data_IF_090356034698
#
_entry.id   IF_090356034698
#
_cell.length_a   1.000
_cell.length_b   1.000
_cell.length_c   1.000
_cell.angle_alpha   90.00
_cell.angle_beta   90.00
_cell.angle_gamma   90.00
#
_symmetry.space_group_name_H-M   'P 1'
#
loop_
_entity.id
_entity.type
_entity.pdbx_description
1 polymer ?
#
# COMPACT_ATOMS: atom_id res chain seq x y z
N UNK A 1 -8.46 27.93 17.22
CA UNK A 1 -8.74 28.60 15.54
C UNK A 1 -8.94 27.47 15.14
N UNK A 2 -9.84 26.49 14.87
CA UNK A 2 -10.07 25.30 13.97
C UNK A 2 -9.67 25.54 12.69
N UNK A 3 -8.61 24.63 12.39
CA UNK A 3 -7.83 24.60 11.17
C UNK A 3 -9.03 23.81 10.95
N UNK A 4 -10.15 24.40 9.37
CA UNK A 4 -10.94 23.78 8.74
C UNK A 4 -9.49 23.14 7.89
N UNK A 5 -9.40 21.88 7.46
CA UNK A 5 -8.89 21.54 6.33
C UNK A 5 -9.37 21.88 5.23
N UNK A 6 -9.56 22.53 4.56
CA UNK A 6 -10.29 22.68 2.97
C UNK A 6 -10.03 21.72 2.15
N UNK A 7 -10.54 20.04 2.82
CA UNK A 7 -10.00 19.25 1.73
C UNK A 7 -10.37 19.55 0.54
N UNK A 8 -9.46 19.48 -0.13
CA UNK A 8 -9.45 19.81 -1.81
C UNK A 8 -9.75 18.92 -2.65
N UNK A 9 -10.38 18.90 -3.21
CA UNK A 9 -11.07 17.82 -4.06
C UNK A 9 -10.15 16.69 -4.64
N UNK A 10 -8.84 17.34 -4.79
CA UNK A 10 -7.91 16.53 -5.02
C UNK A 10 -7.54 15.53 -3.98
N UNK A 11 -7.61 15.61 -2.44
CA UNK A 11 -7.56 15.25 -1.47
C UNK A 11 -8.63 13.76 -1.44
N UNK A 12 -9.63 14.33 -1.84
CA UNK A 12 -10.91 13.17 -2.00
C UNK A 12 -10.81 12.40 -3.12
N UNK A 13 -10.14 12.78 -4.05
CA UNK A 13 -9.97 11.57 -4.92
C UNK A 13 -8.73 10.86 -4.96
N UNK A 14 -8.04 11.59 -4.43
CA UNK A 14 -6.57 10.84 -3.93
C UNK A 14 -6.45 9.85 -2.26
N UNK A 15 -7.61 9.99 -1.60
CA UNK A 15 -8.17 9.17 -0.91
C UNK A 15 -9.12 7.60 -1.04
N UNK A 16 -10.02 8.16 -2.02
CA UNK A 16 -10.92 7.36 -2.83
C UNK A 16 -9.81 6.29 -3.47
N UNK A 17 -9.09 6.57 -4.01
CA UNK A 17 -8.00 5.79 -5.08
C UNK A 17 -7.33 4.95 -4.33
N UNK A 18 -6.20 5.62 -3.35
CA UNK A 18 -5.95 4.61 -1.93
C UNK A 18 -6.32 4.05 -1.36
N UNK A 19 -7.39 4.40 -1.09
CA UNK A 19 -8.14 3.40 -0.46
C UNK A 19 -8.57 2.29 -1.15
N UNK A 20 -9.34 2.56 -2.29
CA UNK A 20 -9.70 1.44 -3.24
C UNK A 20 -8.30 0.53 -3.78
N UNK A 21 -7.22 0.96 -3.74
CA UNK A 21 -5.99 0.62 -4.14
C UNK A 21 -5.70 -0.73 -3.47
N UNK A 22 -5.71 -0.39 -1.90
CA UNK A 22 -5.10 -1.33 -0.69
C UNK A 22 -6.36 -2.12 -0.37
N UNK A 23 -7.94 -2.29 -0.90
CA UNK A 23 -8.78 -2.62 -0.72
C UNK A 23 -8.48 -3.81 -1.59
N UNK A 24 -8.58 -3.52 -2.97
CA UNK A 24 -8.38 -4.08 -3.66
C UNK A 24 -7.25 -5.42 -3.82
N UNK A 25 -5.85 -4.34 -3.73
CA UNK A 25 -4.46 -5.34 -3.58
C UNK A 25 -4.72 -6.23 -2.40
N UNK A 26 -5.08 -5.77 -0.94
CA UNK A 26 -5.47 -6.69 0.03
C UNK A 26 -6.43 -8.14 -0.83
N UNK A 27 -7.22 -7.88 -1.25
CA UNK A 27 -8.08 -9.09 -1.72
C UNK A 27 -7.40 -10.08 -3.06
N UNK A 28 -6.79 -9.41 -3.52
CA UNK A 28 -5.93 -10.33 -4.17
C UNK A 28 -4.47 -11.01 -3.80
N UNK A 29 -3.47 -10.13 -2.63
CA UNK A 29 -2.65 -11.03 -1.51
C UNK A 29 -3.67 -11.81 -1.26
N UNK A 30 -4.84 -12.28 -0.44
CA UNK A 30 -5.70 -12.98 -0.34
C UNK A 30 -5.74 -14.31 -0.78
N UNK A 31 -6.37 -13.98 -1.85
CA UNK A 31 -6.42 -15.12 -2.87
C UNK A 31 -5.42 -15.60 -3.24
N UNK A 32 -3.99 -14.92 -2.96
CA UNK A 32 -2.61 -15.93 -2.73
C UNK A 32 -2.69 -15.87 -5.00
N UNK A 33 -3.30 -15.40 -5.52
CA UNK A 33 -2.95 -14.87 -7.12
C UNK A 33 -1.94 -14.41 -7.43
N UNK A 34 -1.47 -15.21 -8.23
CA UNK A 34 -0.06 -14.34 -9.15
C UNK A 34 0.12 -13.21 -9.76
N UNK A 35 -1.02 -12.32 -9.42
CA UNK A 35 -1.56 -11.22 -10.21
C UNK A 35 -1.16 -9.90 -9.32
N UNK A 36 -1.27 -10.32 -7.91
CA UNK A 36 -0.37 -9.28 -6.73
C UNK A 36 0.88 -9.34 -6.81
N UNK A 37 1.76 -8.37 -7.18
CA UNK A 37 3.10 -8.00 -6.50
C UNK A 37 3.50 -8.26 -5.26
N UNK A 38 2.43 -7.57 -4.60
CA UNK A 38 2.98 -8.43 -2.89
C UNK A 38 3.25 -10.09 -2.79
N UNK A 39 2.07 -10.74 -3.36
CA UNK A 39 2.03 -11.69 -2.97
C UNK A 39 3.21 -12.37 -3.67
N UNK A 40 3.56 -11.64 -5.13
CA UNK A 40 4.65 -12.30 -5.76
C UNK A 40 6.08 -12.29 -5.35
N UNK A 41 6.31 -10.91 -4.54
CA UNK A 41 7.27 -10.50 -3.74
C UNK A 41 7.43 -11.79 -2.69
N UNK A 42 6.44 -11.65 -1.84
CA UNK A 42 6.61 -12.73 -0.36
C UNK A 42 7.24 -13.91 -0.72
N UNK A 43 5.96 -14.73 -2.13
CA UNK A 43 6.89 -15.96 -2.18
C UNK A 43 8.08 -16.60 -2.77
N UNK A 44 8.71 -15.04 -3.34
CA UNK A 44 10.45 -14.91 -4.13
C UNK A 44 10.89 -14.91 -2.72
N UNK A 45 10.88 -14.26 -1.56
CA UNK A 45 11.73 -14.41 -0.72
C UNK A 45 11.72 -15.74 0.19
N UNK A 46 10.07 -16.04 0.50
CA UNK A 46 9.89 -16.65 1.25
C UNK A 46 9.30 -17.81 0.84
N UNK A 47 9.47 -19.23 1.46
CA UNK A 47 9.00 -20.24 0.99
C UNK A 47 8.26 -21.10 1.76
N UNK A 48 7.22 -22.24 0.81
CA UNK A 48 6.44 -22.92 2.09
C UNK A 48 5.44 -22.19 2.65
N UNK A 49 5.18 -22.78 3.62
CA UNK A 49 3.63 -22.29 4.76
C UNK A 49 4.09 -21.00 4.97
N UNK A 50 5.29 -20.43 5.37
CA UNK A 50 5.46 -18.75 5.85
C UNK A 50 5.28 -18.42 4.57
N UNK A 51 5.22 -18.06 3.70
CA UNK A 51 4.87 -17.23 2.49
C UNK A 51 3.18 -17.40 2.77
N UNK A 52 2.64 -18.32 2.65
CA UNK A 52 1.26 -18.35 2.68
C UNK A 52 0.81 -17.17 4.04
N UNK A 53 1.42 -17.87 4.82
CA UNK A 53 0.80 -17.10 6.30
C UNK A 53 0.92 -15.53 6.09
N UNK A 54 2.40 -14.91 5.51
CA UNK A 54 3.12 -13.59 5.41
C UNK A 54 1.81 -13.03 4.33
N UNK A 55 1.75 -14.00 3.32
CA UNK A 55 0.70 -13.22 2.40
C UNK A 55 -0.73 -13.16 2.97
N UNK A 56 -1.23 -13.82 4.05
CA UNK A 56 -2.19 -13.85 4.29
C UNK A 56 -2.58 -12.55 5.73
N UNK A 57 -1.54 -12.31 6.23
CA UNK A 57 -1.02 -11.32 7.24
C UNK A 57 -1.27 -9.77 6.25
N UNK A 58 -0.59 -9.97 5.60
CA UNK A 58 -0.41 -9.02 4.46
C UNK A 58 -1.59 -7.96 4.05
N UNK A 59 -2.06 -9.51 3.27
CA UNK A 59 -3.84 -9.07 2.58
C UNK A 59 -5.19 -8.33 3.84
N UNK A 60 -4.85 -8.94 5.08
CA UNK A 60 -5.73 -8.79 6.13
C UNK A 60 -5.51 -7.05 6.16
N UNK A 61 -4.20 -6.73 6.63
CA UNK A 61 -3.81 -5.70 6.92
C UNK A 61 -3.81 -4.90 5.76
N UNK A 62 -4.07 -5.10 4.76
CA UNK A 62 -4.25 -3.87 3.32
C UNK A 62 -5.90 -4.13 3.18
N UNK A 63 -6.63 -4.83 3.26
CA UNK A 63 -8.14 -4.84 2.85
C UNK A 63 -8.60 -4.14 4.63
N UNK A 64 -8.22 -4.48 5.63
CA UNK A 64 -8.42 -3.16 6.69
C UNK A 64 -8.03 -1.58 6.76
N UNK A 65 -6.60 -1.59 5.88
CA UNK A 65 -6.21 -0.42 6.06
C UNK A 65 -7.06 -0.11 4.51
N UNK A 66 -7.61 -0.09 3.42
CA UNK A 66 -8.57 0.17 2.58
C UNK A 66 -10.10 0.43 3.40
N UNK A 67 -10.07 -0.52 3.74
CA UNK A 67 -11.94 0.06 4.30
C UNK A 67 -12.07 1.27 5.49
N UNK A 68 -10.61 0.99 6.43
CA UNK A 68 -10.09 2.27 7.27
C UNK A 68 -10.28 3.63 6.54
N UNK A 69 -9.50 3.54 5.00
CA UNK A 69 -9.47 5.19 4.12
C UNK A 69 -10.40 5.18 3.88
N UNK A 70 -11.47 4.57 3.33
CA UNK A 70 -12.84 4.80 2.63
C UNK A 70 -13.76 5.05 3.50
N UNK A 71 -14.02 4.44 4.54
CA UNK A 71 -14.60 4.78 6.07
C UNK A 71 -14.24 6.08 6.58
N UNK A 72 -13.53 6.50 6.47
CA UNK A 72 -12.57 7.64 7.17
C UNK A 72 -13.47 9.04 6.25
N UNK A 73 -13.83 8.69 4.91
CA UNK A 73 -14.23 9.78 4.07
C UNK A 73 -15.57 10.18 4.41
N UNK A 74 -16.47 9.18 5.34
CA UNK A 74 -17.74 9.22 6.19
C UNK A 74 -17.84 9.77 7.67
N UNK A 75 -16.85 9.02 7.98
CA UNK A 75 -16.76 8.77 9.56
C UNK A 75 -15.67 9.57 10.43
N UNK A 76 -15.77 10.36 11.30
CA UNK A 76 -14.81 11.19 11.91
C UNK A 76 -14.02 9.97 12.85
N UNK A 77 -12.76 9.58 12.98
CA UNK A 77 -12.61 8.72 14.08
C UNK A 77 -11.44 9.99 15.21
N UNK A 78 -11.52 9.72 16.16
CA UNK A 78 -11.06 10.17 17.06
C UNK A 78 -9.23 10.54 16.52
N UNK A 79 -8.74 12.00 16.98
CA UNK A 79 -7.42 12.32 16.37
C UNK A 79 -5.81 11.36 17.09
N UNK A 80 -6.19 10.95 17.68
CA UNK A 80 -4.97 9.95 18.41
C UNK A 80 -5.43 8.60 17.78
N UNK A 81 -6.52 7.85 17.42
CA UNK A 81 -6.69 7.07 16.74
C UNK A 81 -6.42 6.80 15.26
N UNK A 82 -7.05 7.77 14.78
CA UNK A 82 -6.90 8.40 13.35
C UNK A 82 -5.29 8.48 12.77
N UNK A 83 -4.65 9.05 13.89
CA UNK A 83 -2.92 9.10 13.29
C UNK A 83 -2.23 7.55 13.75
N UNK A 84 -2.45 6.99 14.95
CA UNK A 84 -2.25 6.01 14.79
C UNK A 84 -1.89 5.15 13.73
N UNK A 85 -3.81 4.96 13.22
CA UNK A 85 -3.71 3.75 12.23
C UNK A 85 -2.89 4.70 11.06
N UNK A 86 -3.05 5.67 10.36
CA UNK A 86 -2.47 6.17 9.40
C UNK A 86 -0.99 6.10 9.17
N UNK A 87 -0.26 5.99 10.58
CA UNK A 87 0.66 5.57 10.92
C UNK A 87 1.22 3.84 10.57
N UNK A 88 0.17 3.10 11.03
CA UNK A 88 0.80 1.81 11.15
C UNK A 88 0.41 1.31 9.29
N UNK A 89 -0.32 2.27 8.53
CA UNK A 89 -1.24 1.59 7.22
C UNK A 89 0.61 2.50 6.10
N UNK A 90 0.90 3.43 6.74
CA UNK A 90 2.31 4.04 5.92
C UNK A 90 3.20 3.07 6.43
N UNK A 91 3.96 2.58 7.55
CA UNK A 91 4.87 1.88 7.89
C UNK A 91 4.39 0.33 7.34
N UNK A 92 3.32 -0.39 7.28
CA UNK A 92 2.70 -1.46 6.35
C UNK A 92 3.36 -1.61 4.96
N UNK A 93 2.71 -0.15 4.34
CA UNK A 93 3.41 0.19 2.86
C UNK A 93 4.59 0.38 2.31
N UNK A 94 5.65 1.12 3.68
CA UNK A 94 7.35 1.30 3.86
C UNK A 94 7.23 -0.18 3.32
N UNK A 95 7.13 -1.27 4.18
CA UNK A 95 7.42 -2.34 4.27
C UNK A 95 7.23 -3.10 2.75
N UNK A 96 5.95 -3.00 2.31
CA UNK A 96 5.46 -3.55 0.42
C UNK A 96 6.70 -3.11 0.06
N UNK A 97 6.65 -1.81 0.06
CA UNK A 97 7.65 -1.19 -1.30
C UNK A 97 8.99 -1.77 -1.20
N UNK A 98 9.64 -1.83 0.08
CA UNK A 98 11.18 -2.79 0.22
C UNK A 98 10.88 -4.04 -0.22
N UNK A 99 9.78 -4.69 -0.01
CA UNK A 99 9.40 -6.14 -0.45
C UNK A 99 9.72 -6.15 -1.75
N UNK A 100 8.63 -5.24 -2.58
CA UNK A 100 7.91 -5.43 -4.02
C UNK A 100 10.08 -4.85 -4.49
N UNK A 101 10.19 -3.55 -4.52
CA UNK A 101 11.15 -2.63 -4.99
C UNK A 101 12.28 -3.37 -5.10
N UNK A 102 12.95 -3.94 -3.67
CA UNK A 102 14.04 -4.50 -3.45
C UNK A 102 14.57 -5.98 -3.40
N UNK A 103 13.37 -6.35 -2.68
CA UNK A 103 13.57 -7.63 -2.06
C UNK A 103 13.06 -9.57 -2.98
N UNK A 104 12.09 -8.47 -4.15
CA UNK A 104 11.62 -9.75 -4.89
C UNK A 104 12.69 -10.12 -5.79
N UNK A 105 12.50 -11.34 -6.25
CA UNK A 105 13.73 -11.96 -7.26
C UNK A 105 13.17 -11.25 -8.14
N UNK A 106 15.02 -10.75 -8.72
CA UNK A 106 14.84 -10.14 -10.19
C UNK A 106 14.30 -8.48 -9.90
N UNK A 107 13.91 -7.90 -8.95
CA UNK A 107 13.14 -6.74 -8.80
C UNK A 107 14.69 -5.55 -9.38
N UNK A 108 15.68 -5.43 -9.26
CA UNK A 108 16.42 -4.58 -9.03
C UNK A 108 16.52 -4.93 -10.99
N UNK A 109 16.87 -4.02 -11.15
CA UNK A 109 16.83 -3.84 -13.20
C UNK A 109 18.26 -4.62 -13.91
N UNK A 110 17.84 -5.95 -14.29
CA UNK A 110 19.00 -5.94 -15.09
C UNK A 110 20.06 -5.57 -16.33
N UNK A 111 20.15 -4.39 -15.53
CA UNK A 111 21.11 -3.50 -17.09
C UNK A 111 20.99 -2.57 -17.73
N UNK A 112 20.10 -3.57 -18.44
CA UNK A 112 19.21 -2.86 -19.54
C UNK A 112 18.70 -1.69 -19.79
N UNK A 113 18.62 -0.89 -20.20
CA UNK A 113 17.43 0.60 -20.15
C UNK A 113 16.45 0.53 -20.23
N UNK A 114 15.48 -0.78 -20.84
CA UNK A 114 14.24 -1.19 -20.83
C UNK A 114 13.66 -1.90 -19.28
N UNK A 115 14.73 -2.63 -18.69
CA UNK A 115 14.40 -3.10 -17.72
C UNK A 115 14.57 -1.58 -16.48
N UNK A 116 15.35 -1.08 -16.39
CA UNK A 116 15.39 0.37 -15.77
C UNK A 116 14.13 1.11 -15.50
N UNK A 117 13.66 1.51 -17.04
CA UNK A 117 12.52 2.38 -17.11
C UNK A 117 11.51 1.46 -16.44
N UNK A 118 11.00 -0.07 -16.34
CA UNK A 118 10.59 -0.58 -15.91
C UNK A 118 10.08 -0.91 -14.15
N UNK A 119 11.14 -0.49 -13.91
CA UNK A 119 11.39 -0.67 -12.43
C UNK A 119 11.26 0.44 -11.82
N UNK A 120 12.19 2.13 -12.58
CA UNK A 120 11.59 3.05 -12.01
C UNK A 120 10.00 3.76 -11.88
N UNK A 121 9.35 3.23 -13.27
CA UNK A 121 7.75 2.85 -13.39
C UNK A 121 6.74 2.59 -11.99
N UNK A 122 7.10 1.44 -12.26
CA UNK A 122 6.58 0.74 -10.76
C UNK A 122 7.42 1.43 -9.75
N UNK A 123 8.33 1.78 -8.92
CA UNK A 123 8.36 2.04 -8.15
C UNK A 123 7.73 3.31 -7.89
N UNK A 124 7.72 4.57 -9.14
CA UNK A 124 6.87 5.83 -8.95
C UNK A 124 5.27 5.80 -8.79
N UNK A 125 4.84 4.41 -9.04
CA UNK A 125 3.91 3.88 -8.57
C UNK A 125 3.64 3.93 -7.16
N UNK A 126 4.80 3.47 -6.60
CA UNK A 126 4.41 2.69 -5.30
C UNK A 126 4.95 3.85 -4.33
N UNK A 127 5.70 5.35 -5.06
CA UNK A 127 5.64 6.30 -4.53
C UNK A 127 4.73 6.85 -4.21
N UNK A 128 3.73 7.24 -5.23
CA UNK A 128 2.60 7.78 -5.29
C UNK A 128 1.17 7.25 -4.19
N UNK A 129 1.30 6.04 -4.22
CA UNK A 129 0.66 5.63 -2.86
C UNK A 129 1.18 5.90 -1.67
N UNK A 130 2.14 5.80 -1.32
CA UNK A 130 2.92 6.22 -0.03
C UNK A 130 2.82 7.85 -0.04
N UNK A 131 3.16 8.85 -0.96
CA UNK A 131 2.50 10.38 -0.68
C UNK A 131 1.16 10.34 -0.63
N UNK A 132 0.47 9.66 -1.04
CA UNK A 132 -1.36 9.51 -1.06
C UNK A 132 -1.46 9.28 0.41
N UNK A 133 -0.73 8.66 1.23
CA UNK A 133 -0.87 8.10 2.80
C UNK A 133 -0.44 9.25 3.49
N UNK A 134 0.77 9.58 3.00
CA UNK A 134 1.14 11.13 3.99
C UNK A 134 0.16 12.21 3.38
N UNK A 135 0.08 12.35 2.88
CA UNK A 135 -0.58 13.83 2.54
C UNK A 135 -2.09 13.56 3.38
N UNK A 136 -2.83 12.45 3.73
CA UNK A 136 -3.84 12.11 4.79
C UNK A 136 -3.33 11.85 6.31
N UNK A 137 -2.52 12.22 6.76
CA UNK A 137 -1.96 12.04 7.75
C UNK A 137 -2.74 13.01 8.69
N UNK A 138 -3.06 13.33 9.62
CA UNK A 138 -3.67 14.42 10.50
C UNK A 138 -2.87 15.62 10.87
#
# INVERSE_FOLDING_TARGET
>A
MVSQREHSIGYLFLQIAVGLFFLVSGIWTLQGSSGNEIAVAIKSVLSGDSAQIACIVFGIIEVLAGIFLLLRMFVTFSAPIDTVLMVIIMIAWIASIVLIDFLEKGALPAGNFASILKWLKAFAYHLLVLGAVITALP
#
